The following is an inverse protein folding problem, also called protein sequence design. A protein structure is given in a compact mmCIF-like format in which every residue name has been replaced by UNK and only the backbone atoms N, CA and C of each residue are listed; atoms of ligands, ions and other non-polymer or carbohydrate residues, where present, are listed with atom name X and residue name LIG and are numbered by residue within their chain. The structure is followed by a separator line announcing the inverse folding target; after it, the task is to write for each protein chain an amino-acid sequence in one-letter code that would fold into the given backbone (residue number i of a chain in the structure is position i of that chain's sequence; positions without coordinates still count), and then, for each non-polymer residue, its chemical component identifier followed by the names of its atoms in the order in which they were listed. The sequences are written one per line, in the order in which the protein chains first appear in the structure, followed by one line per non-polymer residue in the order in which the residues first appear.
data_IF_307796819238
#
_entry.id   IF_307796819238
#
_cell.length_a   1.000
_cell.length_b   1.000
_cell.length_c   1.000
_cell.angle_alpha   90.00
_cell.angle_beta   90.00
_cell.angle_gamma   90.00
#
_symmetry.space_group_name_H-M   'P 1'
#
loop_
_entity.id
_entity.type
_entity.pdbx_description
1 polymer ?
#
# COMPACT_ATOMS: atom_id res chain seq x y z
N UNK A 1 10.61 10.53 -57.63
CA UNK A 1 9.84 9.79 -55.90
C UNK A 1 10.17 10.18 -55.46
N UNK A 2 8.64 10.66 -54.73
CA UNK A 2 8.66 11.33 -53.64
C UNK A 2 8.86 10.51 -52.21
N UNK A 3 9.39 11.31 -51.75
CA UNK A 3 9.54 11.31 -49.94
C UNK A 3 8.70 11.33 -49.34
N UNK A 4 8.00 10.27 -48.58
CA UNK A 4 6.76 10.66 -47.86
C UNK A 4 7.31 11.82 -46.58
N UNK A 5 6.61 12.78 -47.08
CA UNK A 5 6.71 14.20 -45.55
C UNK A 5 6.32 13.85 -44.89
N UNK A 6 7.12 13.90 -43.59
CA UNK A 6 6.39 14.76 -42.19
C UNK A 6 5.76 13.43 -41.30
N UNK A 7 6.17 12.67 -40.52
CA UNK A 7 5.44 12.27 -39.21
C UNK A 7 5.84 13.71 -38.46
N UNK A 8 4.30 14.50 -38.27
CA UNK A 8 4.67 15.88 -37.63
C UNK A 8 4.94 15.50 -36.56
N UNK A 9 5.54 16.50 -36.21
CA UNK A 9 6.04 16.02 -34.50
C UNK A 9 4.95 16.72 -33.48
N UNK A 10 3.95 17.53 -33.91
CA UNK A 10 2.63 17.39 -33.43
C UNK A 10 1.75 16.26 -32.80
N UNK A 11 2.38 14.91 -33.78
CA UNK A 11 1.57 13.39 -33.17
C UNK A 11 2.43 12.66 -32.41
N UNK A 12 4.02 12.86 -32.08
CA UNK A 12 4.53 12.49 -31.46
C UNK A 12 4.38 13.12 -30.27
N UNK A 13 4.52 14.57 -29.74
CA UNK A 13 3.85 15.20 -28.97
C UNK A 13 2.45 14.83 -28.15
N UNK A 14 1.39 14.53 -28.75
CA UNK A 14 0.24 13.99 -28.23
C UNK A 14 0.39 12.85 -28.21
N UNK A 15 1.04 11.76 -28.45
CA UNK A 15 1.40 10.32 -28.05
C UNK A 15 1.77 9.92 -26.98
N UNK A 16 3.26 11.04 -26.80
CA UNK A 16 4.46 11.42 -25.83
C UNK A 16 3.30 11.67 -24.50
N UNK A 17 2.01 12.69 -24.60
CA UNK A 17 1.81 13.03 -23.65
C UNK A 17 0.25 12.34 -23.22
N UNK A 18 -0.29 11.76 -24.36
CA UNK A 18 -1.32 10.70 -23.41
C UNK A 18 -0.58 9.24 -22.97
N UNK A 19 0.73 9.06 -23.22
CA UNK A 19 1.32 8.17 -22.38
C UNK A 19 1.67 8.73 -21.10
N UNK A 20 2.12 9.99 -20.90
CA UNK A 20 2.42 10.11 -19.74
C UNK A 20 1.07 10.39 -18.79
N UNK A 21 -0.08 10.63 -19.05
CA UNK A 21 -1.13 10.73 -18.40
C UNK A 21 -1.53 9.53 -18.15
N UNK A 22 -1.73 8.37 -18.45
CA UNK A 22 -1.97 7.13 -18.09
C UNK A 22 -0.35 6.67 -17.51
N UNK A 23 0.38 7.23 -17.10
CA UNK A 23 1.23 7.07 -15.67
C UNK A 23 0.66 7.74 -14.50
N UNK A 24 -0.07 8.67 -14.61
CA UNK A 24 -0.79 9.38 -13.94
C UNK A 24 -2.38 8.45 -13.23
N UNK A 25 -2.44 7.26 -13.32
CA UNK A 25 -3.38 6.43 -12.73
C UNK A 25 -2.90 6.16 -11.39
N UNK A 26 -3.52 6.78 -10.42
CA UNK A 26 -3.43 6.81 -8.81
C UNK A 26 -3.66 5.43 -8.36
N UNK A 27 -2.59 4.39 -8.08
CA UNK A 27 -3.06 2.97 -7.65
C UNK A 27 -3.46 2.67 -6.43
N UNK A 28 -4.87 2.78 -6.61
CA UNK A 28 -6.06 3.01 -5.63
C UNK A 28 -5.48 1.42 -4.82
N UNK A 29 -5.01 2.00 -3.05
CA UNK A 29 -4.73 1.33 -2.54
C UNK A 29 -5.94 0.66 -1.81
N UNK A 30 -5.69 -0.74 -1.40
CA UNK A 30 -7.10 -0.99 -0.44
C UNK A 30 -6.28 -1.20 0.98
N UNK A 31 -7.06 -0.38 2.10
CA UNK A 31 -6.43 -0.08 3.54
C UNK A 31 -7.95 -0.51 4.44
N UNK A 32 -7.43 -1.60 5.43
CA UNK A 32 -8.45 -1.74 6.59
C UNK A 32 -8.43 -0.37 7.08
N UNK A 33 -9.91 0.49 7.78
CA UNK A 33 -10.16 0.91 8.47
C UNK A 33 -10.72 1.23 9.09
N UNK A 34 -10.39 1.73 10.76
CA UNK A 34 -10.90 1.70 12.02
C UNK A 34 -10.50 2.15 12.98
N UNK A 35 -11.58 2.36 14.16
CA UNK A 35 -10.66 3.20 15.55
C UNK A 35 -11.23 2.30 16.39
N UNK A 36 -10.04 2.17 17.56
CA UNK A 36 -10.85 1.70 18.78
C UNK A 36 -9.88 2.28 19.92
N UNK A 37 -10.85 2.60 20.99
CA UNK A 37 -10.39 3.11 22.29
C UNK A 37 -10.59 2.56 23.77
N UNK A 38 -9.96 2.41 24.42
CA UNK A 38 -10.19 1.67 25.88
C UNK A 38 -11.34 1.96 26.50
N UNK A 39 -12.06 0.82 26.54
CA UNK A 39 -13.63 0.83 27.25
C UNK A 39 -14.55 0.72 26.61
N UNK A 40 -14.38 1.22 24.87
CA UNK A 40 -15.10 0.37 23.68
C UNK A 40 -15.66 -1.38 23.77
N UNK A 41 -16.70 -1.53 23.56
CA UNK A 41 -17.15 -3.17 23.92
C UNK A 41 -16.56 -4.06 22.53
N UNK A 42 -16.51 -3.14 21.15
CA UNK A 42 -16.11 -4.07 20.12
C UNK A 42 -14.51 -3.51 19.91
N UNK A 43 -13.80 -4.74 20.38
CA UNK A 43 -12.61 -5.12 19.91
C UNK A 43 -12.18 -5.40 18.79
N UNK A 44 -12.71 -5.81 17.17
CA UNK A 44 -12.26 -5.88 16.11
C UNK A 44 -11.55 -5.04 15.13
N UNK A 45 -11.55 -3.85 15.64
CA UNK A 45 -10.06 -3.03 15.07
C UNK A 45 -9.10 -3.52 15.63
N UNK A 46 -8.81 -4.46 16.83
CA UNK A 46 -7.44 -4.65 17.19
C UNK A 46 -7.22 -6.13 17.42
N UNK A 47 -8.24 -7.12 17.32
CA UNK A 47 -8.43 -8.16 17.27
C UNK A 47 -8.72 -9.07 15.90
N UNK A 48 -9.64 -8.41 14.81
CA UNK A 48 -10.45 -8.91 13.83
C UNK A 48 -10.64 -7.88 12.17
N UNK A 49 -8.96 -7.82 11.54
CA UNK A 49 -8.77 -6.85 10.89
C UNK A 49 -9.85 -7.12 9.81
N UNK A 50 -10.33 -8.36 9.74
CA UNK A 50 -11.09 -8.85 8.08
C UNK A 50 -12.80 -8.73 9.25
N UNK A 51 -12.59 -8.05 10.10
CA UNK A 51 -13.61 -7.52 10.11
C UNK A 51 -14.23 -6.63 9.97
N UNK A 52 -13.38 -5.15 9.74
CA UNK A 52 -13.62 -4.43 9.79
C UNK A 52 -13.90 -3.59 8.01
N UNK A 53 -14.20 -2.31 8.03
CA UNK A 53 -14.30 -1.46 6.61
C UNK A 53 -12.78 -1.67 5.65
N UNK A 54 -12.80 -2.15 4.68
CA UNK A 54 -12.07 -1.88 4.07
C UNK A 54 -12.46 -0.24 2.97
N UNK A 55 -11.24 0.17 2.79
CA UNK A 55 -11.70 1.46 2.01
C UNK A 55 -10.71 1.52 0.77
N UNK A 56 -10.65 1.60 -0.11
CA UNK A 56 -10.30 2.20 -1.65
C UNK A 56 -9.57 3.62 -1.44
N UNK A 57 -8.36 3.34 -1.00
CA UNK A 57 -7.78 4.62 -0.96
C UNK A 57 -7.01 5.26 -1.87
N UNK A 58 -7.15 6.62 -2.55
CA UNK A 58 -6.46 7.27 -3.15
C UNK A 58 -5.50 7.25 -2.42
N UNK A 59 -4.61 6.82 -1.63
CA UNK A 59 -3.41 7.43 -0.59
C UNK A 59 -2.11 6.37 -0.97
N UNK A 60 -1.41 6.46 -0.60
CA UNK A 60 -0.15 5.71 -1.12
C UNK A 60 0.70 4.68 -0.01
N UNK A 61 -0.05 4.80 1.27
CA UNK A 61 0.29 4.09 2.24
C UNK A 61 -1.21 3.50 2.92
N UNK A 62 -1.35 2.37 3.42
CA UNK A 62 -2.10 2.23 4.64
C UNK A 62 -1.46 2.45 6.04
N UNK A 63 -2.01 2.98 7.04
CA UNK A 63 -0.94 3.09 8.38
C UNK A 63 -1.93 2.37 9.40
N UNK A 64 -1.08 1.95 10.75
CA UNK A 64 -1.73 1.53 12.01
C UNK A 64 -0.51 2.52 13.14
N UNK A 65 -1.55 2.98 13.86
CA UNK A 65 -1.05 3.48 15.28
C UNK A 65 -1.86 3.17 16.24
N UNK A 66 -0.81 2.38 16.89
CA UNK A 66 -1.54 1.62 17.96
C UNK A 66 -0.50 2.22 19.54
N UNK A 67 -1.46 2.80 20.40
CA UNK A 67 -0.95 3.67 21.92
C UNK A 67 -0.99 2.25 22.87
N UNK A 68 -0.30 2.42 23.53
CA UNK A 68 -0.11 1.45 24.86
C UNK A 68 0.54 1.83 26.07
N UNK A 69 -0.41 1.38 27.02
CA UNK A 69 0.60 2.12 28.29
C UNK A 69 1.66 2.16 28.78
N UNK A 70 2.76 2.64 29.34
CA UNK A 70 4.09 2.54 29.32
C UNK A 70 4.45 1.33 30.38
N UNK A 71 3.58 1.65 31.50
CA UNK A 71 3.60 0.44 32.83
C UNK A 71 3.05 -0.32 32.85
N UNK A 72 2.11 -0.66 31.79
CA UNK A 72 1.39 -2.07 31.55
C UNK A 72 1.44 -2.14 29.89
N UNK A 73 2.69 -2.47 29.03
CA UNK A 73 2.54 -2.64 27.66
C UNK A 73 1.59 -2.98 27.22
N UNK A 74 1.46 -4.46 27.65
CA UNK A 74 -0.28 -5.35 27.16
C UNK A 74 -1.41 -4.43 26.83
N UNK A 75 -1.74 -3.23 27.78
CA UNK A 75 -2.60 -2.93 27.66
C UNK A 75 -2.71 -1.52 26.68
N UNK A 76 -3.60 -1.79 25.45
CA UNK A 76 -4.01 -1.01 24.76
C UNK A 76 -4.77 -0.02 24.57
N UNK A 77 -4.50 1.27 25.10
CA UNK A 77 -5.39 2.58 25.35
C UNK A 77 -5.85 3.03 23.75
N UNK A 78 -5.68 2.55 22.68
CA UNK A 78 -5.85 2.79 21.33
C UNK A 78 -5.55 2.44 20.71
N UNK A 79 -6.46 2.05 19.12
CA UNK A 79 -5.66 1.75 17.78
C UNK A 79 -6.40 2.12 16.70
N UNK A 80 -5.85 2.35 15.62
CA UNK A 80 -6.10 3.04 14.55
C UNK A 80 -5.47 2.11 13.35
N UNK A 81 -6.88 2.04 12.28
CA UNK A 81 -6.19 1.55 10.96
C UNK A 81 -6.35 2.78 9.87
N UNK A 82 -5.67 2.82 8.83
CA UNK A 82 -6.24 4.34 8.07
C UNK A 82 -5.03 4.56 7.02
N UNK A 83 -5.47 5.30 5.91
CA UNK A 83 -4.75 5.62 4.80
C UNK A 83 -3.88 6.54 5.10
N UNK A 84 -3.11 7.22 4.55
CA UNK A 84 -2.42 8.46 4.29
C UNK A 84 -0.86 8.51 3.22
N UNK A 85 -1.04 9.81 2.93
CA UNK A 85 -0.29 9.73 1.64
C UNK A 85 1.12 9.87 2.00
N UNK A 86 1.63 10.19 3.29
CA UNK A 86 2.75 10.66 3.84
C UNK A 86 2.59 9.64 5.36
N UNK A 87 3.33 8.57 5.32
CA UNK A 87 3.12 7.91 7.17
C UNK A 87 3.84 9.24 8.24
N UNK A 88 3.33 9.19 9.51
CA UNK A 88 4.59 9.96 10.39
C UNK A 88 5.88 9.33 10.50
N UNK A 89 5.28 7.69 10.66
CA UNK A 89 7.13 7.19 10.27
C UNK A 89 6.65 5.74 9.80
N UNK A 90 7.44 4.93 9.05
CA UNK A 90 7.58 4.08 8.05
C UNK A 90 7.43 2.40 9.09
N UNK A 91 7.98 2.29 10.37
CA UNK A 91 7.90 1.41 11.35
C UNK A 91 8.80 2.03 12.92
N UNK A 92 8.13 1.79 14.01
CA UNK A 92 8.64 2.82 15.53
C UNK A 92 7.71 2.81 16.05
N UNK A 93 8.36 3.33 17.21
CA UNK A 93 7.32 3.88 18.24
C UNK A 93 8.44 5.29 18.62
N UNK A 94 6.95 5.92 19.19
CA UNK A 94 7.09 7.28 20.25
C UNK A 94 7.29 6.89 21.72
N UNK A 95 8.15 6.78 23.05
CA UNK A 95 7.31 7.08 24.06
C UNK A 95 7.22 7.98 24.83
N UNK A 96 6.35 8.49 25.63
CA UNK A 96 6.46 9.15 26.72
C UNK A 96 6.33 8.98 27.87
N UNK A 97 5.82 9.94 28.81
CA UNK A 97 5.93 9.51 30.30
C UNK A 97 5.03 8.19 30.38
N UNK A 98 3.29 8.78 30.00
CA UNK A 98 2.47 7.64 30.71
C UNK A 98 2.37 6.54 29.12
N UNK A 99 2.76 7.16 27.66
CA UNK A 99 1.92 6.08 26.58
C UNK A 99 3.19 5.42 26.19
N UNK A 100 3.29 4.39 25.28
CA UNK A 100 4.23 4.33 23.95
C UNK A 100 3.46 3.74 22.80
N UNK A 101 3.68 4.98 21.79
CA UNK A 101 2.83 4.88 20.61
C UNK A 101 3.74 4.67 19.68
N UNK A 102 3.14 2.94 18.83
CA UNK A 102 3.90 2.53 17.75
C UNK A 102 2.80 3.32 16.28
N UNK A 103 3.80 3.44 15.14
CA UNK A 103 4.04 3.71 14.18
C UNK A 103 4.24 2.23 13.10
N UNK A 104 3.31 2.36 12.12
CA UNK A 104 3.34 1.28 11.04
C UNK A 104 2.88 1.35 9.91
N UNK A 105 3.26 1.86 8.48
CA UNK A 105 3.25 1.74 7.00
C UNK A 105 3.65 1.12 6.46
N UNK A 106 2.76 0.81 4.98
CA UNK A 106 2.91 -0.50 4.35
C UNK A 106 2.27 0.32 2.92
N UNK A 107 2.79 -0.30 1.54
CA UNK A 107 2.25 -0.10 0.20
C UNK A 107 1.27 -0.58 -0.37
N UNK A 108 1.65 -1.81 0.25
CA UNK A 108 0.41 -3.25 -0.55
C UNK A 108 -1.33 -3.40 0.06
N UNK A 109 -2.31 -4.00 -0.82
CA UNK A 109 -3.63 -4.15 -0.41
C UNK A 109 -3.59 -4.81 1.18
N UNK A 110 -4.23 -4.16 1.86
CA UNK A 110 -4.42 -4.60 3.12
C UNK A 110 -3.26 -5.06 3.92
N UNK A 111 -1.95 -4.89 3.71
CA UNK A 111 -0.79 -4.94 4.84
C UNK A 111 -1.40 -4.24 6.03
N UNK A 112 -1.85 -3.37 6.54
CA UNK A 112 -2.29 -2.91 7.95
C UNK A 112 -3.09 -4.04 8.63
N UNK A 113 -3.21 -5.34 8.03
CA UNK A 113 -3.65 -6.26 8.49
C UNK A 113 -3.77 -6.55 10.61
N UNK A 114 -2.09 -6.34 10.95
CA UNK A 114 -1.80 -7.03 11.97
C UNK A 114 -2.25 -5.73 13.22
N UNK A 115 -1.39 -6.26 14.16
CA UNK A 115 -2.02 -5.52 15.73
C UNK A 115 -1.04 -4.57 16.05
N UNK A 116 -0.17 -3.93 15.36
CA UNK A 116 0.75 -2.79 15.29
C UNK A 116 1.71 -2.85 16.17
N UNK A 117 2.20 -4.48 16.82
CA UNK A 117 3.54 -5.01 16.92
C UNK A 117 4.10 -5.73 15.62
N UNK A 118 4.78 -5.28 14.85
CA UNK A 118 5.52 -5.93 13.49
C UNK A 118 6.55 -6.38 14.11
N UNK A 119 7.04 -6.51 15.59
CA UNK A 119 8.13 -7.16 15.74
C UNK A 119 7.75 -7.67 17.20
N UNK A 120 7.54 -9.15 16.86
CA UNK A 120 7.25 -9.77 17.77
C UNK A 120 8.57 -10.17 19.31
N UNK A 121 7.71 -8.79 20.25
CA UNK A 121 8.73 -9.05 21.25
C UNK A 121 8.05 -10.19 22.70
N UNK A 122 8.55 -10.98 21.87
CA UNK A 122 8.23 -12.45 22.72
C UNK A 122 9.15 -13.48 22.84
N UNK A 123 10.84 -12.97 22.63
CA UNK A 123 11.27 -14.33 23.01
C UNK A 123 13.08 -13.71 23.25
N UNK A 124 13.41 -14.06 23.65
CA UNK A 124 14.92 -13.52 23.60
C UNK A 124 15.46 -14.64 22.57
N UNK A 125 16.59 -14.11 21.93
CA UNK A 125 17.60 -15.11 21.42
C UNK A 125 18.04 -14.07 20.10
N UNK A 126 19.78 -13.75 20.44
CA UNK A 126 20.30 -13.39 19.27
C UNK A 126 20.34 -14.35 18.07
N UNK A 127 19.89 -13.21 17.24
CA UNK A 127 20.58 -13.82 15.72
C UNK A 127 19.00 -13.88 15.07
N UNK A 128 18.76 -13.00 13.86
CA UNK A 128 17.99 -12.30 12.76
C UNK A 128 16.21 -12.94 13.24
N UNK A 129 16.28 -12.02 13.43
CA UNK A 129 14.40 -11.06 13.71
C UNK A 129 13.70 -11.33 12.77
N UNK A 130 13.38 -12.57 12.11
CA UNK A 130 12.40 -12.22 10.58
C UNK A 130 10.87 -11.65 10.43
N UNK A 131 11.23 -10.89 9.45
CA UNK A 131 9.78 -9.54 9.08
C UNK A 131 8.37 -10.57 9.04
N UNK A 132 8.01 -11.06 10.48
CA UNK A 132 6.64 -12.14 10.61
C UNK A 132 5.60 -11.25 11.24
N UNK A 133 5.02 -10.13 10.22
CA UNK A 133 3.45 -9.74 10.94
C UNK A 133 2.95 -10.29 10.11
N UNK A 134 1.63 -11.28 10.41
CA UNK A 134 0.55 -11.69 9.70
C UNK A 134 -0.36 -11.36 9.51
N UNK A 135 0.43 -10.60 7.86
CA UNK A 135 -0.90 -10.47 7.17
C UNK A 135 -2.11 -11.76 7.07
N UNK A 136 -3.24 -11.17 6.93
CA UNK A 136 -4.45 -12.12 6.41
C UNK A 136 -4.15 -12.32 4.94
N UNK A 137 -4.07 -13.33 4.73
CA UNK A 137 -3.58 -13.19 3.26
C UNK A 137 -4.92 -12.91 1.97
N UNK A 138 -4.45 -12.40 0.99
CA UNK A 138 -5.25 -12.57 0.01
C UNK A 138 -5.46 -13.88 -0.59
N UNK A 139 -6.61 -14.30 -1.19
CA UNK A 139 -6.66 -15.42 -2.55
C UNK A 139 -6.10 -14.69 -3.75
N UNK A 140 -4.99 -15.69 -4.06
CA UNK A 140 -4.40 -15.23 -5.52
C UNK A 140 -4.98 -15.31 -6.59
N UNK A 141 -5.47 -14.20 -7.40
CA UNK A 141 -6.29 -13.78 -8.55
C UNK A 141 -5.80 -12.45 -9.31
N UNK A 142 -4.48 -12.33 -9.31
CA UNK A 142 -4.24 -11.17 -9.91
C UNK A 142 -3.32 -11.62 -11.37
N UNK A 143 -4.05 -11.65 -11.95
CA UNK A 143 -3.90 -11.81 -13.12
C UNK A 143 -2.61 -10.87 -13.91
N UNK A 144 -1.56 -10.64 -14.10
CA UNK A 144 -0.74 -9.46 -14.65
C UNK A 144 -1.33 -9.87 -16.12
N UNK A 145 -2.16 -8.72 -16.42
CA UNK A 145 -2.51 -8.49 -17.81
C UNK A 145 -1.42 -7.49 -17.84
N UNK A 146 -0.73 -8.20 -18.88
CA UNK A 146 0.15 -7.67 -19.68
C UNK A 146 -0.57 -7.17 -20.86
N UNK A 147 -0.89 -5.82 -20.35
CA UNK A 147 -1.55 -4.77 -21.32
C UNK A 147 -1.02 -5.10 -23.14
N UNK A 148 -2.37 -5.74 -23.65
CA UNK A 148 -2.07 -5.85 -24.88
C UNK A 148 -1.60 -5.05 -26.07
N UNK A 149 -1.18 -4.14 -25.25
CA UNK A 149 -0.66 -2.74 -26.30
C UNK A 149 0.46 -2.94 -27.09
N UNK A 150 1.95 -3.85 -26.66
CA UNK A 150 3.08 -3.78 -27.16
C UNK A 150 2.90 -4.53 -28.59
N UNK A 151 2.17 -5.56 -28.53
CA UNK A 151 2.46 -6.35 -29.97
C UNK A 151 1.98 -5.59 -31.27
N UNK A 152 1.04 -4.23 -30.59
CA UNK A 152 0.44 -3.81 -32.11
C UNK A 152 1.37 -2.36 -32.60
N UNK A 153 2.55 -2.10 -31.76
CA UNK A 153 3.49 -1.30 -32.22
C UNK A 153 4.06 -1.86 -32.89
N UNK A 154 4.36 -2.92 -32.87
CA UNK A 154 5.41 -4.14 -33.97
C UNK A 154 4.32 -4.28 -35.68
N UNK A 155 3.38 -4.34 -35.08
CA UNK A 155 2.88 -4.07 -36.60
C UNK A 155 2.40 -3.58 -37.59
N UNK A 156 2.52 -2.23 -37.25
CA UNK A 156 2.65 -0.54 -37.78
C UNK A 156 4.00 -1.07 -38.23
N UNK A 157 4.95 -1.11 -37.64
CA UNK A 157 6.77 -0.65 -37.76
C UNK A 157 6.73 -1.73 -39.07
N UNK A 158 6.00 -2.81 -39.41
CA UNK A 158 6.06 -3.76 -40.42
C UNK A 158 5.89 -3.67 -41.37
N UNK A 159 4.34 -3.10 -41.30
CA UNK A 159 3.61 -2.33 -42.89
C UNK A 159 4.23 -1.07 -43.60
N UNK A 160 5.21 -0.77 -42.75
CA UNK A 160 6.15 0.17 -43.38
C UNK A 160 7.50 -0.08 -43.90
N UNK A 161 7.45 -1.35 -44.14
CA UNK A 161 8.60 -2.21 -44.97
C UNK A 161 8.74 -3.33 -46.07
N UNK A 162 7.79 -2.89 -46.54
CA UNK A 162 7.66 -3.44 -48.05
C UNK A 162 7.61 -2.59 -49.12
N UNK A 163 8.88 -2.96 -50.37
CA UNK A 163 9.00 -1.40 -51.40
C UNK A 163 7.76 -1.64 -52.22
#
# INVERSE_FOLDING_TARGET
MNLPRGLSKSLLFTVLGVALMSAAFSNALDCYVCTYLDGYSDDSCLKNASAVTVLNCTKKYCVTVRVEMRRNSSKVMSFQRDCREKPLMRYGNKPDETFRTYFTSCQQDRCNGHDGRIRNSTNGGWGSAIHNAIIPGKSSGQEVLLSPCLPILWSIMALCQFP
#
